data_IF_699400508145
#
_entry.id   IF_699400508145
#
_cell.length_a   1.000
_cell.length_b   1.000
_cell.length_c   1.000
_cell.angle_alpha   90.00
_cell.angle_beta   90.00
_cell.angle_gamma   90.00
#
_symmetry.space_group_name_H-M   'P 1'
#
loop_
_entity.id
_entity.type
_entity.pdbx_description
1 polymer ?
#
# COMPACT_ATOMS: atom_id res chain seq x y z
N UNK A 1 -4.75 -0.57 -10.20
CA UNK A 1 -3.74 -1.71 -10.32
C UNK A 1 -4.15 -2.41 -8.36
N UNK A 2 -4.14 -1.27 -7.54
CA UNK A 2 -3.96 -1.81 -5.92
C UNK A 2 -5.55 -2.43 -5.54
N UNK A 3 -6.88 -1.55 -6.11
CA UNK A 3 -8.00 -2.12 -6.15
C UNK A 3 -8.18 -3.76 -6.43
N UNK A 4 -7.80 -4.19 -7.91
CA UNK A 4 -7.31 -5.59 -8.88
C UNK A 4 -6.89 -6.55 -7.77
N UNK A 5 -5.82 -5.85 -7.17
CA UNK A 5 -4.92 -6.76 -6.09
C UNK A 5 -5.71 -7.14 -5.14
N UNK A 6 -6.36 -6.55 -4.62
CA UNK A 6 -7.69 -6.36 -3.60
C UNK A 6 -8.23 -7.29 -3.14
N UNK A 7 -9.20 -7.56 -5.00
CA UNK A 7 -9.93 -8.09 -5.19
C UNK A 7 -9.63 -9.75 -5.80
N UNK A 8 -8.08 -9.78 -6.25
CA UNK A 8 -7.04 -11.19 -6.19
C UNK A 8 -7.14 -11.79 -4.92
N UNK A 9 -7.35 -10.69 -3.17
CA UNK A 9 -6.51 -11.33 -2.16
C UNK A 9 -7.86 -10.90 -1.29
N UNK A 10 -8.56 -11.02 -1.49
CA UNK A 10 -10.46 -10.59 -0.77
C UNK A 10 -10.82 -11.75 -0.08
N UNK A 11 -10.57 -13.38 -0.69
CA UNK A 11 -10.57 -14.07 0.03
C UNK A 11 -9.63 -14.62 1.14
N UNK A 12 -10.05 -15.30 2.35
CA UNK A 12 -8.81 -15.85 3.65
C UNK A 12 -8.17 -16.94 2.69
N UNK A 13 -7.53 -17.16 1.86
CA UNK A 13 -6.64 -18.07 1.44
C UNK A 13 -5.67 -18.44 2.70
N UNK A 14 -6.61 -19.77 3.38
CA UNK A 14 -5.64 -20.68 4.27
C UNK A 14 -4.85 -21.59 3.63
N UNK A 15 -3.48 -21.97 3.64
CA UNK A 15 -3.52 -22.95 3.13
C UNK A 15 -4.13 -24.47 2.74
N UNK A 16 -4.73 -24.41 1.82
CA UNK A 16 -5.33 -26.17 1.49
C UNK A 16 -5.41 -27.10 3.02
N UNK A 17 -4.21 -27.07 3.52
CA UNK A 17 -3.90 -28.34 4.67
C UNK A 17 -4.39 -27.92 5.43
N UNK A 18 -4.36 -26.82 5.90
CA UNK A 18 -4.57 -25.82 7.23
C UNK A 18 -6.51 -25.54 7.18
N UNK A 19 -6.98 -25.18 6.31
CA UNK A 19 -8.17 -24.90 6.12
C UNK A 19 -9.45 -25.37 6.94
N UNK A 20 -9.51 -26.86 7.03
CA UNK A 20 -10.31 -27.69 8.03
C UNK A 20 -10.11 -27.52 9.15
N UNK A 21 -9.03 -27.27 9.87
CA UNK A 21 -8.22 -26.65 11.02
C UNK A 21 -9.36 -25.21 11.37
N UNK A 22 -8.48 -24.51 10.66
CA UNK A 22 -8.95 -23.35 10.70
C UNK A 22 -10.43 -23.23 11.08
N UNK A 23 -11.37 -23.74 9.77
CA UNK A 23 -12.78 -23.34 9.83
C UNK A 23 -13.07 -24.35 11.19
N UNK A 24 -12.85 -25.15 11.48
CA UNK A 24 -13.09 -25.55 12.85
C UNK A 24 -13.46 -25.30 13.95
N UNK A 25 -11.98 -24.32 14.00
CA UNK A 25 -11.28 -23.65 15.39
C UNK A 25 -12.31 -22.26 14.98
N UNK A 26 -12.84 -21.44 13.90
CA UNK A 26 -13.53 -20.54 13.52
C UNK A 26 -14.74 -20.75 14.20
N UNK A 27 -15.47 -21.92 13.68
CA UNK A 27 -16.91 -22.33 14.44
C UNK A 27 -16.89 -22.60 15.86
N UNK A 28 -15.83 -22.95 16.57
CA UNK A 28 -15.57 -23.61 17.98
C UNK A 28 -15.95 -22.37 18.69
N UNK A 29 -15.51 -21.10 18.01
CA UNK A 29 -15.35 -19.93 19.22
C UNK A 29 -16.46 -18.98 19.59
N UNK A 30 -17.02 -19.01 20.95
CA UNK A 30 -18.32 -18.21 21.36
C UNK A 30 -18.45 -16.65 20.83
N UNK A 31 -19.00 -16.14 20.47
CA UNK A 31 -19.22 -14.77 20.11
C UNK A 31 -19.22 -14.03 21.14
N UNK A 32 -19.35 -14.55 22.37
CA UNK A 32 -19.56 -13.89 23.59
C UNK A 32 -18.28 -13.94 24.12
N UNK A 33 -17.12 -14.91 23.99
CA UNK A 33 -15.53 -14.94 24.14
C UNK A 33 -15.37 -13.55 23.33
N UNK A 34 -15.40 -13.32 21.98
CA UNK A 34 -14.42 -12.71 21.02
C UNK A 34 -15.17 -11.89 21.17
N UNK A 35 -16.19 -10.75 21.47
CA UNK A 35 -16.52 -9.51 22.16
C UNK A 35 -15.97 -9.06 23.65
N UNK A 36 -15.93 -10.16 24.22
CA UNK A 36 -14.72 -9.88 25.70
C UNK A 36 -13.62 -9.75 25.39
N UNK A 37 -12.75 -10.40 24.39
CA UNK A 37 -11.49 -10.03 23.83
C UNK A 37 -11.31 -8.92 22.91
N UNK A 38 -12.39 -8.75 22.58
CA UNK A 38 -12.34 -7.30 21.43
C UNK A 38 -11.92 -6.14 22.28
N UNK A 39 -13.11 -6.10 23.18
CA UNK A 39 -13.75 -4.54 23.93
C UNK A 39 -12.46 -4.17 24.90
N UNK A 40 -11.19 -6.01 25.81
CA UNK A 40 -9.89 -5.57 26.26
C UNK A 40 -8.93 -5.27 25.45
N UNK A 41 -8.52 -5.56 24.02
CA UNK A 41 -7.89 -5.14 22.96
C UNK A 41 -8.04 -3.34 22.91
N UNK A 42 -9.35 -3.75 22.75
CA UNK A 42 -9.81 -1.90 22.33
C UNK A 42 -8.96 -1.11 23.33
N UNK A 43 -9.61 -1.47 24.62
CA UNK A 43 -8.69 -0.55 25.87
C UNK A 43 -7.44 -0.50 26.09
N UNK A 44 -6.63 -1.05 25.26
CA UNK A 44 -5.25 -1.20 25.72
C UNK A 44 -4.70 -2.32 26.58
N UNK A 45 -5.52 -2.77 27.48
CA UNK A 45 -5.56 -3.50 27.86
C UNK A 45 -4.44 -4.82 27.87
N UNK A 46 -3.31 -5.56 28.70
CA UNK A 46 -2.54 -6.74 27.84
C UNK A 46 -3.98 -8.09 27.38
N UNK A 47 -3.30 -8.40 26.41
CA UNK A 47 -3.32 -9.65 25.80
C UNK A 47 -3.29 -10.81 26.05
N UNK A 48 -2.82 -11.16 26.83
CA UNK A 48 -2.50 -12.62 27.67
C UNK A 48 -4.00 -13.26 27.76
N UNK A 49 -4.12 -14.44 27.36
CA UNK A 49 -5.16 -15.14 27.35
C UNK A 49 -5.20 -15.32 28.90
N UNK A 50 -6.61 -15.58 29.53
CA UNK A 50 -6.76 -15.92 30.87
C UNK A 50 -7.60 -17.64 30.93
N UNK A 51 -8.07 -18.05 29.83
CA UNK A 51 -8.60 -19.33 29.93
C UNK A 51 -8.26 -19.97 28.66
N UNK A 52 -8.40 -21.22 28.61
CA UNK A 52 -8.79 -21.90 27.08
C UNK A 52 -9.38 -21.25 25.57
N UNK A 53 -10.41 -20.43 25.74
CA UNK A 53 -11.31 -19.91 25.25
C UNK A 53 -10.93 -18.50 24.70
N UNK A 54 -10.80 -17.96 25.54
CA UNK A 54 -9.59 -16.88 25.16
C UNK A 54 -8.28 -17.05 24.58
N UNK A 55 -7.61 -17.93 24.42
CA UNK A 55 -6.48 -18.82 23.74
C UNK A 55 -6.91 -19.03 22.13
N UNK A 56 -7.99 -19.75 22.43
CA UNK A 56 -8.58 -20.27 20.81
C UNK A 56 -9.06 -18.99 19.91
N UNK A 57 -9.29 -18.10 21.06
CA UNK A 57 -9.71 -16.46 20.24
C UNK A 57 -8.74 -15.59 19.50
N UNK A 58 -7.63 -15.75 20.38
CA UNK A 58 -6.42 -15.00 20.23
C UNK A 58 -5.65 -15.53 19.36
N UNK A 59 -5.38 -16.72 19.17
CA UNK A 59 -4.66 -17.79 17.89
C UNK A 59 -5.70 -17.54 16.86
N UNK A 60 -6.87 -17.42 16.36
CA UNK A 60 -8.01 -17.31 15.21
C UNK A 60 -7.57 -15.88 15.03
N UNK A 61 -7.57 -14.80 16.25
CA UNK A 61 -7.27 -13.78 15.36
C UNK A 61 -5.34 -13.77 15.00
N UNK A 62 -4.69 -14.52 15.52
CA UNK A 62 -3.05 -14.51 14.88
C UNK A 62 -3.64 -15.40 13.44
N UNK A 63 -4.48 -16.08 13.25
CA UNK A 63 -4.43 -16.97 12.29
C UNK A 63 -4.83 -15.73 10.63
N UNK A 64 -5.95 -14.89 11.25
CA UNK A 64 -6.77 -14.20 10.57
C UNK A 64 -5.77 -12.76 10.24
N UNK A 65 -4.89 -12.49 10.98
CA UNK A 65 -3.82 -10.97 10.91
C UNK A 65 -2.76 -11.80 10.12
N UNK A 66 -2.27 -13.13 10.16
CA UNK A 66 -1.83 -13.85 9.19
C UNK A 66 -2.12 -13.65 7.45
N UNK A 67 -3.41 -14.27 7.38
CA UNK A 67 -3.99 -14.11 6.29
C UNK A 67 -4.06 -12.54 5.40
N UNK A 68 -4.75 -11.70 6.69
CA UNK A 68 -4.97 -10.12 6.23
C UNK A 68 -3.40 -9.79 5.76
N UNK A 69 -2.16 -10.17 6.49
CA UNK A 69 -1.27 -9.68 6.39
C UNK A 69 -0.68 -9.05 4.27
N UNK A 70 -1.30 -10.11 3.87
CA UNK A 70 -1.20 -10.13 2.42
C UNK A 70 -2.13 -8.87 1.56
N UNK A 71 -3.08 -8.83 2.15
CA UNK A 71 -4.08 -7.89 1.64
C UNK A 71 -3.95 -6.41 2.04
N UNK A 72 -4.01 -5.65 0.82
CA UNK A 72 -3.04 -4.21 0.44
C UNK A 72 -3.62 -3.76 1.47
N UNK A 73 -3.16 -2.20 2.61
CA UNK A 73 -4.00 -1.16 3.24
C UNK A 73 -4.67 -2.29 4.44
N UNK A 74 -4.84 -3.32 4.75
CA UNK A 74 -5.05 -4.02 5.90
C UNK A 74 -3.89 -3.22 7.22
N UNK A 75 -4.67 -4.03 8.65
CA UNK A 75 -4.37 -3.54 9.79
C UNK A 75 -2.72 -4.10 10.06
N UNK A 76 -3.15 -4.81 9.73
CA UNK A 76 -1.76 -6.23 9.33
C UNK A 76 -0.53 -5.72 8.21
N UNK A 77 -1.04 -5.78 7.01
CA UNK A 77 -0.08 -4.86 6.32
C UNK A 77 0.73 -3.36 6.93
N UNK A 78 -0.09 -2.79 7.57
CA UNK A 78 0.25 -1.53 8.06
C UNK A 78 1.23 -1.56 9.11
N UNK A 79 1.32 -2.97 9.52
CA UNK A 79 2.16 -3.67 10.82
C UNK A 79 3.18 -3.68 10.43
N UNK A 80 3.19 -4.56 8.96
CA UNK A 80 4.33 -5.11 8.40
C UNK A 80 5.35 -3.92 7.94
N UNK A 81 4.65 -2.76 7.30
CA UNK A 81 5.36 -1.93 6.35
C UNK A 81 6.22 -0.84 7.39
N UNK A 82 5.52 -0.68 8.60
CA UNK A 82 6.07 -0.47 10.10
C UNK A 82 7.22 -0.86 10.68
N UNK A 83 7.69 -1.98 10.34
CA UNK A 83 8.56 -3.03 10.55
C UNK A 83 9.68 -2.75 10.01
N UNK A 84 9.58 -2.95 8.33
CA UNK A 84 10.19 -3.06 7.26
C UNK A 84 10.67 -1.30 7.63
N UNK A 85 10.32 -0.05 7.71
CA UNK A 85 10.68 1.06 7.96
C UNK A 85 11.77 0.96 9.11
N UNK A 86 11.32 0.39 10.34
CA UNK A 86 12.41 0.18 11.50
C UNK A 86 13.64 -0.69 11.23
N UNK A 87 13.71 -1.56 9.99
CA UNK A 87 14.56 -2.28 9.54
C UNK A 87 15.48 -1.14 8.64
N UNK A 88 14.82 -0.57 8.03
CA UNK A 88 15.92 0.29 7.63
C UNK A 88 16.28 1.74 8.41
N UNK A 89 15.60 1.88 8.80
CA UNK A 89 16.47 2.77 10.29
C UNK A 89 17.62 2.19 11.17
N UNK A 90 17.40 1.13 11.37
CA UNK A 90 18.75 0.25 12.25
C UNK A 90 19.66 0.21 11.05
N UNK A 91 19.17 -0.34 9.94
CA UNK A 91 20.37 -0.54 8.73
C UNK A 91 20.86 1.01 8.19
N UNK A 92 20.04 1.86 8.27
CA UNK A 92 20.63 2.97 6.99
C UNK A 92 20.83 4.18 8.33
N UNK A 93 20.36 4.50 9.06
CA UNK A 93 20.05 5.42 10.01
C UNK A 93 18.66 5.91 10.04
N UNK A 94 18.41 7.26 10.54
CA UNK A 94 16.87 7.88 10.76
C UNK A 94 16.80 8.44 8.76
N UNK A 95 15.80 8.36 8.81
CA UNK A 95 15.21 9.34 7.75
C UNK A 95 15.10 10.55 8.01
N UNK A 96 16.34 11.29 6.82
CA UNK A 96 16.17 12.74 6.54
C UNK A 96 14.97 13.53 5.81
N UNK A 97 14.48 13.17 5.42
CA UNK A 97 12.93 13.55 4.24
C UNK A 97 11.94 12.53 4.97
N UNK A 98 10.79 12.83 5.09
CA UNK A 98 9.10 12.33 4.82
C UNK A 98 8.42 12.77 3.99
N UNK A 99 8.44 12.84 2.98
CA UNK A 99 7.83 12.85 1.79
C UNK A 99 6.64 12.79 1.16
N UNK A 100 5.49 13.52 0.89
CA UNK A 100 4.01 13.02 0.98
C UNK A 100 3.83 13.27 -1.31
N UNK A 101 3.71 12.88 -1.68
CA UNK A 101 3.80 13.31 -2.86
C UNK A 101 2.36 13.13 -3.54
N UNK A 102 1.29 14.28 -4.21
CA UNK A 102 0.06 13.81 -4.83
C UNK A 102 0.06 14.35 -6.17
N UNK A 103 0.55 13.32 -7.13
CA UNK A 103 0.42 14.15 -8.34
C UNK A 103 -0.55 14.22 -9.22
N UNK A 104 -1.18 15.51 -9.03
CA UNK A 104 -2.60 16.30 -10.08
C UNK A 104 -2.32 15.54 -11.48
N UNK A 105 -3.38 14.48 -11.17
CA UNK A 105 -3.66 13.59 -12.08
C UNK A 105 -4.93 14.73 -13.20
N UNK A 106 -5.70 16.01 -12.75
CA UNK A 106 -6.60 16.53 -13.41
C UNK A 106 -6.03 17.66 -14.11
N UNK A 107 -5.04 18.17 -13.88
CA UNK A 107 -4.41 19.16 -15.06
C UNK A 107 -3.50 18.44 -15.74
N UNK A 108 -2.44 17.63 -15.47
CA UNK A 108 -1.40 16.98 -16.47
C UNK A 108 -1.74 16.19 -17.52
N UNK A 109 -1.34 17.36 -18.84
CA UNK A 109 -1.29 16.34 -19.72
C UNK A 109 -0.81 14.49 -20.08
N UNK A 110 -0.14 14.25 -19.52
CA UNK A 110 0.27 12.95 -19.65
C UNK A 110 -0.44 12.16 -19.08
N UNK A 111 -2.20 12.64 -18.18
CA UNK A 111 -2.74 11.84 -18.54
C UNK A 111 -3.74 11.47 -19.38
N UNK A 112 -3.83 12.50 -20.63
CA UNK A 112 -4.46 12.59 -22.01
C UNK A 112 -3.46 11.66 -22.75
N UNK A 113 -2.40 11.69 -22.77
CA UNK A 113 -1.41 11.10 -23.70
C UNK A 113 -1.67 10.06 -23.22
N UNK A 114 -1.58 9.26 -21.77
CA UNK A 114 -1.77 7.65 -21.50
C UNK A 114 -3.37 7.32 -22.11
N UNK A 115 -4.25 8.23 -22.28
CA UNK A 115 -5.65 8.03 -22.58
C UNK A 115 -5.31 7.47 -24.25
N UNK A 116 -4.36 7.60 -24.99
CA UNK A 116 -4.16 7.60 -26.67
C UNK A 116 -4.70 9.31 -26.76
N UNK A 117 -4.53 10.01 -26.57
CA UNK A 117 -4.57 11.56 -27.50
C UNK A 117 -3.21 11.67 -27.99
N UNK A 118 -3.22 11.94 -29.21
CA UNK A 118 -1.84 12.54 -29.82
C UNK A 118 -1.60 13.78 -29.82
N UNK A 119 -0.92 13.52 -28.27
CA UNK A 119 -0.20 15.10 -27.34
C UNK A 119 1.48 15.11 -28.09
N UNK A 120 2.58 15.86 -28.42
CA UNK A 120 3.85 15.82 -28.04
C UNK A 120 4.04 16.21 -26.51
N UNK A 121 4.62 15.38 -26.17
CA UNK A 121 4.95 15.66 -25.17
C UNK A 121 6.27 16.48 -24.81
N UNK A 122 7.30 16.30 -25.82
CA UNK A 122 8.15 17.26 -25.93
C UNK A 122 8.17 18.67 -26.28
N UNK A 123 6.71 18.85 -26.93
CA UNK A 123 6.28 20.08 -26.80
C UNK A 123 4.67 20.59 -26.84
N UNK A 124 4.75 20.43 -25.32
CA UNK A 124 3.04 20.61 -24.81
C UNK A 124 3.06 21.80 -24.83
N UNK A 125 1.80 22.60 -25.49
CA UNK A 125 1.03 23.93 -26.09
C UNK A 125 -0.10 23.98 -24.76
N UNK A 126 -0.52 24.89 -24.80
CA UNK A 126 -0.77 25.51 -23.76
C UNK A 126 -2.54 24.97 -24.09
N UNK A 127 -2.50 24.44 -25.32
CA UNK A 127 -3.99 24.09 -25.94
C UNK A 127 -4.29 22.78 -25.18
N UNK A 128 -2.92 21.40 -24.98
CA UNK A 128 -2.31 19.99 -24.49
C UNK A 128 -3.10 20.10 -22.76
N UNK A 129 -3.10 21.30 -22.53
CA UNK A 129 -3.67 21.23 -20.91
C UNK A 129 -5.35 21.08 -20.68
N UNK A 130 -5.48 19.81 -20.35
CA UNK A 130 -6.72 19.96 -20.09
C UNK A 130 -7.58 20.46 -19.50
N UNK A 131 -8.87 20.89 -19.92
CA UNK A 131 -9.80 21.01 -19.08
C UNK A 131 -10.32 20.52 -17.85
N UNK A 132 -10.51 20.91 -17.12
CA UNK A 132 -10.91 20.12 -15.27
C UNK A 132 -11.90 19.48 -16.00
N UNK A 133 -12.80 19.72 -16.50
CA UNK A 133 -14.56 19.24 -16.19
C UNK A 133 -13.96 17.92 -17.16
N UNK A 134 -13.46 17.97 -18.49
CA UNK A 134 -13.19 16.45 -19.35
C UNK A 134 -12.23 15.64 -19.45
N UNK A 135 -11.03 16.10 -18.63
CA UNK A 135 -10.51 15.06 -17.52
C UNK A 135 -10.69 14.39 -16.29
N UNK A 136 -11.31 15.19 -15.88
CA UNK A 136 -12.21 15.06 -14.69
C UNK A 136 -13.10 13.59 -15.56
N UNK A 137 -13.91 13.93 -16.41
CA UNK A 137 -14.90 12.70 -16.95
C UNK A 137 -13.90 11.43 -17.45
N UNK A 138 -13.07 11.96 -17.92
CA UNK A 138 -11.91 10.97 -18.51
C UNK A 138 -11.40 10.09 -17.47
N UNK A 139 -11.13 10.33 -16.43
CA UNK A 139 -10.32 9.51 -15.05
C UNK A 139 -11.68 8.87 -14.62
N UNK A 140 -12.48 9.63 -14.27
CA UNK A 140 -13.90 9.08 -13.65
C UNK A 140 -14.27 7.94 -14.91
N UNK A 141 -14.31 7.67 -15.83
CA UNK A 141 -14.54 6.81 -17.01
C UNK A 141 -13.75 6.01 -16.72
N UNK A 142 -12.31 5.74 -17.02
CA UNK A 142 -11.26 4.87 -16.61
C UNK A 142 -9.96 5.17 -15.96
N UNK A 143 -10.84 4.86 -14.72
CA UNK A 143 -9.58 5.04 -13.62
C UNK A 143 -8.16 4.15 -13.65
N UNK A 144 -8.46 3.36 -14.44
CA UNK A 144 -6.64 2.56 -14.56
C UNK A 144 -6.14 3.73 -15.06
N UNK A 145 -6.25 4.96 -15.72
CA UNK A 145 -5.20 6.03 -15.94
C UNK A 145 -4.76 6.59 -15.40
N UNK A 146 -5.41 7.30 -14.60
CA UNK A 146 -4.90 7.53 -13.18
C UNK A 146 -3.94 7.20 -12.58
N UNK A 147 -3.99 5.65 -12.13
CA UNK A 147 -3.30 4.40 -11.63
C UNK A 147 -1.85 4.22 -12.43
N UNK A 148 -2.18 4.44 -13.84
CA UNK A 148 -0.75 4.36 -15.04
C UNK A 148 -0.04 5.33 -14.45
N UNK A 149 -0.67 6.76 -14.71
CA UNK A 149 -0.39 7.98 -14.62
C UNK A 149 0.70 8.23 -13.44
N UNK A 150 -0.15 7.49 -12.40
CA UNK A 150 0.34 7.99 -10.57
C UNK A 150 1.76 7.02 -10.93
N UNK A 151 1.85 6.00 -11.75
CA UNK A 151 2.99 4.64 -11.75
C UNK A 151 4.13 5.30 -12.38
N UNK A 152 3.76 5.95 -13.46
CA UNK A 152 4.78 6.42 -14.33
C UNK A 152 5.34 7.90 -13.27
N UNK A 153 4.81 8.60 -12.82
CA UNK A 153 5.11 10.06 -12.47
C UNK A 153 6.21 9.22 -11.36
N UNK A 154 5.66 8.70 -10.41
CA UNK A 154 6.42 7.85 -8.88
C UNK A 154 7.67 7.49 -9.45
N UNK A 155 7.52 6.66 -10.72
CA UNK A 155 9.19 6.01 -11.49
C UNK A 155 10.21 6.80 -11.71
N UNK A 156 9.33 8.21 -12.38
CA UNK A 156 10.54 9.22 -12.92
C UNK A 156 10.68 9.73 -11.66
N UNK A 157 9.90 10.46 -10.54
CA UNK A 157 10.10 10.99 -9.54
C UNK A 157 11.68 10.12 -8.93
N UNK A 158 11.48 9.08 -8.75
CA UNK A 158 12.69 7.93 -7.61
C UNK A 158 13.61 8.40 -8.80
N UNK A 159 13.60 8.24 -9.84
CA UNK A 159 14.87 7.77 -10.66
C UNK A 159 15.29 9.14 -11.24
N UNK A 160 14.69 9.78 -11.52
CA UNK A 160 15.07 11.50 -11.99
C UNK A 160 15.34 12.46 -11.14
N UNK A 161 14.79 12.39 -9.97
CA UNK A 161 14.27 13.56 -9.25
C UNK A 161 15.93 13.11 -8.13
N UNK A 162 15.61 11.70 -7.40
CA UNK A 162 15.60 11.08 -6.54
C UNK A 162 17.18 10.80 -6.62
N UNK A 163 17.57 10.60 -8.33
CA UNK A 163 18.68 10.06 -8.80
C UNK A 163 18.57 8.12 -8.17
N UNK A 164 17.81 7.61 -7.85
CA UNK A 164 17.96 6.51 -7.21
C UNK A 164 17.35 5.58 -7.74
N UNK A 165 18.57 4.02 -8.20
CA UNK A 165 18.30 2.98 -9.07
C UNK A 165 18.89 1.93 -8.19
N UNK A 166 18.15 0.63 -8.00
CA UNK A 166 19.03 -0.25 -7.39
C UNK A 166 19.81 -1.22 -8.08
N UNK A 167 19.86 -1.10 -9.60
CA UNK A 167 20.62 -1.95 -10.52
C UNK A 167 22.02 -0.93 -10.44
N UNK A 168 22.05 0.41 -10.41
CA UNK A 168 23.17 1.46 -10.99
C UNK A 168 23.31 2.58 -9.62
N UNK A 169 24.47 1.92 -9.05
CA UNK A 169 25.02 2.87 -7.70
C UNK A 169 25.13 4.66 -9.25
N UNK A 170 24.12 5.78 -8.54
CA UNK A 170 24.26 6.89 -8.82
C UNK A 170 25.34 8.10 -7.71
N UNK A 171 26.92 7.95 -8.14
CA UNK A 171 27.19 8.89 -6.80
C UNK A 171 27.12 10.09 -6.96
N UNK A 172 26.60 10.78 -8.04
CA UNK A 172 26.26 12.27 -8.00
C UNK A 172 24.81 12.44 -7.14
N UNK A 173 24.13 11.70 -7.36
CA UNK A 173 23.32 11.57 -6.94
C UNK A 173 21.95 12.34 -7.36
N UNK A 174 20.55 12.63 -6.93
CA UNK A 174 19.67 13.76 -6.93
C UNK A 174 19.18 14.75 -6.75
N UNK A 175 18.12 15.56 -7.01
CA UNK A 175 18.02 16.90 -6.14
C UNK A 175 17.98 16.75 -4.65
N UNK A 176 18.08 15.42 -3.55
CA UNK A 176 18.48 15.36 -2.55
C UNK A 176 19.62 14.66 -1.81
N UNK A 177 20.59 15.10 -3.14
CA UNK A 177 21.96 14.33 -2.82
C UNK A 177 21.90 13.00 -3.59
N UNK A 178 23.12 12.41 -2.78
CA UNK A 178 23.01 10.66 -2.74
C UNK A 178 22.02 9.59 -1.71
N UNK A 179 20.97 9.21 -2.46
CA UNK A 179 19.94 8.30 -1.72
C UNK A 179 20.48 7.24 -1.39
N UNK A 180 20.64 7.07 -0.05
CA UNK A 180 21.71 5.50 -0.03
C UNK A 180 20.08 4.54 -0.03
N UNK A 181 18.89 5.31 0.92
CA UNK A 181 17.98 3.87 0.58
C UNK A 181 16.75 4.81 0.77
N UNK A 182 15.63 4.34 0.25
CA UNK A 182 13.96 5.22 0.27
C UNK A 182 13.33 3.94 0.72
N UNK A 183 11.85 4.05 1.14
CA UNK A 183 10.97 3.32 1.69
C UNK A 183 9.73 4.29 1.22
N UNK A 184 8.92 3.79 -0.05
CA UNK A 184 7.28 4.40 -0.25
C UNK A 184 6.14 3.65 -0.09
N UNK A 185 5.18 4.16 0.44
CA UNK A 185 4.03 3.37 0.28
C UNK A 185 3.09 3.97 -0.35
N UNK A 186 1.80 3.38 -1.13
CA UNK A 186 1.04 4.08 -1.69
C UNK A 186 -0.57 4.06 -0.85
N UNK A 187 -1.40 5.07 -0.56
CA UNK A 187 -2.31 4.51 0.03
C UNK A 187 -3.47 4.39 -0.36
#
# INVERSE_FOLDING_TARGET
MQRRELLLHTSLKVKKVNFASVASQFASVSPEVVQRVSERVTSGNSVAPKNEEERKVLNLLKQVNAVAASIPSSSAARVAMRNEIRGLMIEKGLPSFYITINPADIYNPVVKFLAGSEIDVDDLLPSDVPNYWDQSVLVAKNPVLAARFFNVYMKAFISALLGYDPGRKNLEGGILGVVKAYYGCVE
#
